data_IF_871353584208
#
_entry.id   IF_871353584208
#
_cell.length_a   1.000
_cell.length_b   1.000
_cell.length_c   1.000
_cell.angle_alpha   90.00
_cell.angle_beta   90.00
_cell.angle_gamma   90.00
#
_symmetry.space_group_name_H-M   'P 1'
#
loop_
_entity.id
_entity.type
_entity.pdbx_description
1 polymer ?
#
# COMPACT_ATOMS: atom_id res chain seq x y z
N UNK A 1 -20.90 -1.92 -4.45
CA UNK A 1 -19.65 -2.72 -4.91
C UNK A 1 -20.02 -4.00 -5.81
N UNK A 2 -19.35 -3.96 -6.96
CA UNK A 2 -19.92 -5.31 -7.89
C UNK A 2 -18.27 -6.04 -7.26
N UNK A 3 -18.47 -7.60 -6.75
CA UNK A 3 -17.54 -8.45 -6.83
C UNK A 3 -17.32 -8.89 -8.04
N UNK A 4 -15.75 -9.21 -8.16
CA UNK A 4 -15.16 -10.24 -9.18
C UNK A 4 -15.74 -11.44 -9.53
N UNK A 5 -16.48 -11.42 -10.44
CA UNK A 5 -16.90 -13.25 -10.48
C UNK A 5 -16.47 -14.30 -10.72
N UNK A 6 -15.00 -13.93 -10.18
CA UNK A 6 -13.96 -15.02 -10.29
C UNK A 6 -12.38 -14.46 -9.33
N UNK A 7 -12.13 -15.07 -8.48
CA UNK A 7 -11.10 -14.92 -7.90
C UNK A 7 -10.08 -15.90 -8.04
N UNK A 8 -9.03 -15.74 -7.41
CA UNK A 8 -7.56 -16.65 -7.30
C UNK A 8 -6.85 -16.81 -5.71
N UNK A 9 -6.15 -17.96 -5.38
CA UNK A 9 -5.78 -18.43 -4.53
C UNK A 9 -4.11 -19.05 -4.91
N UNK A 10 -3.18 -19.19 -4.48
CA UNK A 10 -2.02 -19.22 -4.85
C UNK A 10 -1.31 -20.12 -3.42
N UNK A 11 -1.44 -21.16 -3.27
CA UNK A 11 -1.39 -22.26 -2.74
C UNK A 11 0.66 -22.99 -3.12
N UNK A 12 -0.15 -24.85 -3.15
CA UNK A 12 1.16 -24.97 -4.12
C UNK A 12 0.78 -25.27 -5.66
N UNK A 13 -0.14 -24.35 -5.98
CA UNK A 13 -0.37 -23.71 -7.42
C UNK A 13 -1.17 -23.22 -7.34
N UNK A 14 -1.85 -22.66 -8.25
CA UNK A 14 -2.82 -21.27 -8.74
C UNK A 14 -4.23 -21.93 -8.65
N UNK A 15 -5.04 -21.67 -8.04
CA UNK A 15 -6.42 -22.23 -8.36
C UNK A 15 -7.37 -20.69 -8.45
N UNK A 16 -8.07 -20.91 -9.37
CA UNK A 16 -9.14 -19.93 -9.66
C UNK A 16 -10.40 -20.35 -9.16
N UNK A 17 -11.48 -19.88 -8.30
CA UNK A 17 -12.54 -20.12 -7.67
C UNK A 17 -13.60 -19.21 -8.44
N UNK A 18 -14.89 -19.74 -8.49
CA UNK A 18 -16.16 -18.67 -9.21
C UNK A 18 -16.65 -18.13 -7.91
N UNK A 19 -16.96 -17.03 -7.74
CA UNK A 19 -17.55 -16.46 -6.29
C UNK A 19 -19.37 -16.95 -6.67
N UNK A 20 -19.50 -17.33 -7.35
CA UNK A 20 -20.97 -17.68 -7.55
C UNK A 20 -21.14 -19.08 -6.95
N UNK A 21 -20.71 -19.56 -7.33
CA UNK A 21 -20.87 -21.07 -6.88
C UNK A 21 -19.95 -21.71 -5.57
N UNK A 22 -19.04 -20.89 -5.60
CA UNK A 22 -17.44 -21.11 -4.41
C UNK A 22 -17.12 -22.47 -5.05
N UNK A 23 -16.90 -22.40 -6.17
CA UNK A 23 -16.22 -24.02 -6.56
C UNK A 23 -14.78 -23.26 -7.41
N UNK A 24 -13.89 -24.14 -7.44
CA UNK A 24 -12.80 -24.07 -7.96
C UNK A 24 -12.51 -24.84 -9.62
N UNK A 25 -12.24 -23.73 -10.27
CA UNK A 25 -12.61 -23.98 -11.75
C UNK A 25 -10.84 -24.66 -12.24
N UNK A 26 -11.21 -25.74 -11.42
CA UNK A 26 -10.46 -26.87 -12.59
C UNK A 26 -9.27 -26.85 -13.45
N UNK A 27 -10.55 -26.58 -14.80
CA UNK A 27 -9.65 -26.80 -16.37
C UNK A 27 -8.29 -25.21 -16.40
N UNK A 28 -9.37 -24.15 -15.91
CA UNK A 28 -8.59 -22.94 -15.73
C UNK A 28 -7.34 -22.74 -14.94
N UNK A 29 -7.25 -23.40 -13.30
CA UNK A 29 -6.23 -23.61 -12.81
C UNK A 29 -5.34 -24.63 -13.35
N UNK A 30 -5.18 -25.88 -13.72
CA UNK A 30 -4.56 -26.75 -14.62
C UNK A 30 -3.68 -25.77 -14.94
N UNK A 31 -4.66 -25.48 -16.21
CA UNK A 31 -3.85 -24.40 -17.47
C UNK A 31 -2.89 -23.39 -16.62
N UNK A 32 -3.30 -22.71 -16.04
CA UNK A 32 -2.61 -21.46 -15.04
C UNK A 32 -1.04 -22.18 -14.72
N UNK A 33 -1.35 -22.97 -13.56
CA UNK A 33 -0.43 -23.73 -13.01
C UNK A 33 0.72 -24.45 -14.07
N UNK A 34 0.11 -25.02 -15.34
CA UNK A 34 1.31 -25.58 -16.16
C UNK A 34 1.82 -24.30 -16.43
N UNK A 35 1.17 -23.39 -16.93
CA UNK A 35 2.43 -21.86 -17.56
C UNK A 35 3.40 -21.64 -16.42
N UNK A 36 3.23 -21.59 -15.07
CA UNK A 36 3.61 -21.31 -14.52
C UNK A 36 5.23 -22.11 -14.55
N UNK A 37 4.78 -23.54 -14.43
CA UNK A 37 5.64 -24.77 -14.07
C UNK A 37 6.36 -24.53 -15.13
N UNK A 38 6.14 -24.65 -16.40
CA UNK A 38 6.94 -24.06 -17.71
C UNK A 38 7.73 -23.41 -17.62
N UNK A 39 7.83 -22.17 -16.90
CA UNK A 39 8.98 -20.99 -16.83
C UNK A 39 9.50 -21.41 -15.31
N UNK A 40 9.80 -22.65 -14.59
CA UNK A 40 10.62 -22.99 -13.62
C UNK A 40 10.28 -22.27 -12.14
N UNK A 41 8.92 -21.91 -12.38
CA UNK A 41 8.16 -20.86 -11.13
C UNK A 41 8.16 -22.10 -9.96
N UNK A 42 8.58 -21.73 -8.84
CA UNK A 42 8.58 -22.58 -7.57
C UNK A 42 7.81 -22.26 -6.51
N UNK A 43 7.09 -22.44 -6.25
CA UNK A 43 6.22 -22.90 -4.97
C UNK A 43 5.92 -22.48 -3.60
N UNK A 44 6.24 -21.78 -2.75
CA UNK A 44 4.93 -21.15 -2.85
C UNK A 44 5.46 -19.83 -3.00
N UNK A 45 4.21 -18.69 -3.19
CA UNK A 45 4.74 -17.57 -3.64
C UNK A 45 4.90 -16.69 -2.21
N UNK A 46 6.02 -16.04 -2.31
CA UNK A 46 6.65 -15.10 -1.16
C UNK A 46 5.33 -13.78 -1.41
N UNK A 47 6.07 -13.24 -2.58
CA UNK A 47 5.57 -11.72 -2.42
C UNK A 47 4.73 -11.85 -3.46
N UNK A 48 3.01 -11.10 -3.69
CA UNK A 48 2.33 -10.78 -4.82
C UNK A 48 1.94 -9.15 -4.72
N UNK A 49 1.74 -8.72 -6.13
CA UNK A 49 1.43 -7.05 -6.35
C UNK A 49 0.39 -7.61 -7.26
N UNK A 50 -0.60 -6.87 -7.52
CA UNK A 50 -1.70 -6.77 -8.13
C UNK A 50 -2.91 -5.38 -8.20
N UNK A 51 -3.34 -4.76 -8.67
CA UNK A 51 -4.23 -4.09 -8.99
C UNK A 51 -6.10 -4.52 -8.99
N UNK A 52 -6.69 -4.59 -8.03
CA UNK A 52 -7.68 -5.25 -7.97
C UNK A 52 -8.72 -4.40 -8.27
N UNK A 53 -8.90 -3.44 -8.57
CA UNK A 53 -9.73 -2.24 -8.72
C UNK A 53 -10.50 -2.60 -10.23
N UNK A 54 -11.89 -2.25 -10.09
CA UNK A 54 -12.64 -2.47 -11.71
C UNK A 54 -12.32 -0.84 -11.85
N UNK A 55 -12.26 0.04 -11.76
CA UNK A 55 -11.81 1.91 -12.32
C UNK A 55 -10.17 1.55 -12.71
N UNK A 56 -10.38 1.19 -13.88
CA UNK A 56 -9.19 0.88 -14.52
C UNK A 56 -8.80 1.09 -15.87
N UNK A 57 -8.19 1.67 -16.89
CA UNK A 57 -8.28 1.89 -17.86
C UNK A 57 -7.93 0.64 -18.51
N UNK A 58 -6.91 -0.01 -18.04
CA UNK A 58 -5.96 -1.59 -18.39
C UNK A 58 -5.76 -2.52 -17.41
N UNK A 59 -5.42 -3.39 -17.45
CA UNK A 59 -4.91 -4.20 -16.71
C UNK A 59 -3.80 -5.21 -16.60
N UNK A 60 -2.62 -4.92 -15.81
CA UNK A 60 -1.02 -5.51 -16.22
C UNK A 60 -1.47 -6.80 -15.02
N UNK A 61 -2.41 -7.32 -14.76
CA UNK A 61 -2.80 -8.38 -13.28
C UNK A 61 -1.59 -8.27 -12.68
N UNK A 62 -0.78 -9.30 -12.28
CA UNK A 62 -0.04 -9.29 -10.84
C UNK A 62 1.48 -9.71 -11.23
N UNK A 63 2.05 -9.13 -10.39
CA UNK A 63 3.45 -9.21 -10.30
C UNK A 63 3.64 -10.46 -8.84
N UNK A 64 4.62 -11.45 -8.88
CA UNK A 64 4.65 -11.99 -8.05
C UNK A 64 6.18 -12.61 -7.83
N UNK A 65 6.58 -12.75 -6.75
CA UNK A 65 7.92 -13.84 -6.40
C UNK A 65 7.56 -15.05 -6.14
N UNK A 66 8.79 -16.24 -6.37
CA UNK A 66 8.66 -17.34 -5.76
C UNK A 66 9.27 -17.60 -4.97
N UNK A 67 9.18 -19.34 -4.54
CA UNK A 67 10.15 -19.53 -3.10
C UNK A 67 11.67 -19.25 -3.21
N UNK A 68 12.46 -19.06 -4.76
CA UNK A 68 13.87 -18.58 -4.94
C UNK A 68 13.73 -17.24 -4.73
N UNK A 69 12.78 -16.53 -4.72
CA UNK A 69 12.53 -14.89 -4.49
C UNK A 69 12.50 -14.55 -6.20
N UNK A 70 12.61 -15.21 -7.31
CA UNK A 70 12.85 -14.76 -8.73
C UNK A 70 11.42 -13.95 -9.18
N UNK A 71 11.33 -12.71 -9.66
CA UNK A 71 10.29 -11.90 -10.35
C UNK A 71 9.68 -12.49 -11.52
N UNK A 72 8.00 -12.43 -10.98
CA UNK A 72 7.40 -12.66 -12.43
C UNK A 72 6.78 -12.03 -12.25
N UNK A 73 6.09 -11.69 -13.39
CA UNK A 73 4.84 -11.27 -14.14
C UNK A 73 3.93 -12.05 -14.82
N UNK A 74 2.57 -12.17 -14.06
CA UNK A 74 1.29 -13.16 -14.03
C UNK A 74 -0.04 -12.11 -14.74
N UNK A 75 -0.67 -12.00 -15.75
CA UNK A 75 -1.84 -12.09 -16.52
C UNK A 75 -2.39 -12.78 -17.19
N UNK A 76 -3.38 -12.69 -17.59
CA UNK A 76 -4.25 -13.18 -18.53
C UNK A 76 -4.89 -12.48 -19.82
N UNK A 77 -4.26 -12.85 -21.25
CA UNK A 77 -4.48 -12.20 -22.37
C UNK A 77 -5.75 -13.50 -23.14
N UNK A 78 -6.64 -12.76 -23.43
CA UNK A 78 -8.02 -13.29 -24.11
C UNK A 78 -8.38 -14.68 -23.24
N UNK A 79 -7.76 -14.87 -21.91
CA UNK A 79 -7.94 -16.35 -21.45
C UNK A 79 -7.37 -17.14 -21.54
N UNK A 80 -5.89 -16.78 -22.04
CA UNK A 80 -5.07 -17.48 -21.59
C UNK A 80 -4.27 -17.10 -20.94
N UNK A 81 -3.06 -18.06 -20.17
CA UNK A 81 -2.31 -17.33 -19.43
C UNK A 81 -1.15 -16.56 -19.66
N UNK A 82 -0.78 -15.44 -19.56
CA UNK A 82 0.56 -14.60 -19.84
C UNK A 82 1.64 -14.83 -18.41
N UNK A 83 2.30 -15.88 -18.70
CA UNK A 83 3.50 -15.85 -17.44
C UNK A 83 5.13 -15.53 -18.07
N UNK A 84 5.34 -14.88 -17.17
CA UNK A 84 6.93 -14.21 -17.79
C UNK A 84 8.08 -14.01 -16.71
N UNK A 85 9.18 -14.42 -16.66
CA UNK A 85 9.97 -14.78 -15.61
C UNK A 85 10.39 -12.87 -15.85
N UNK A 86 11.07 -12.27 -15.09
CA UNK A 86 11.62 -10.85 -15.08
C UNK A 86 12.93 -11.08 -14.29
N UNK A 87 14.08 -10.81 -15.10
CA UNK A 87 15.36 -10.64 -14.19
C UNK A 87 15.51 -9.81 -13.42
N UNK A 88 15.41 -9.97 -12.00
CA UNK A 88 16.43 -9.07 -10.90
C UNK A 88 17.88 -8.86 -11.14
N UNK A 89 18.42 -7.88 -10.58
CA UNK A 89 19.95 -7.78 -10.26
C UNK A 89 20.70 -8.86 -9.26
N UNK A 90 21.89 -9.21 -9.54
CA UNK A 90 21.81 -10.32 -8.15
C UNK A 90 22.44 -9.95 -6.91
N UNK A 91 21.50 -10.05 -5.67
CA UNK A 91 21.47 -10.00 -4.56
C UNK A 91 19.97 -9.10 -4.35
N UNK A 92 19.02 -8.80 -4.84
CA UNK A 92 18.50 -8.26 -4.38
C UNK A 92 17.01 -9.55 -4.78
N UNK A 93 16.34 -9.00 -3.41
CA UNK A 93 15.04 -9.66 -3.57
C UNK A 93 13.70 -8.89 -2.74
N UNK A 94 12.89 -8.98 -3.76
CA UNK A 94 11.78 -8.11 -3.55
C UNK A 94 10.58 -7.99 -2.45
N UNK A 95 10.39 -7.67 -1.71
CA UNK A 95 9.54 -7.63 0.05
C UNK A 95 8.18 -7.50 -0.58
N UNK A 96 8.20 -6.35 -1.07
CA UNK A 96 7.22 -5.87 -1.43
C UNK A 96 6.54 -5.46 -2.85
N UNK A 97 5.40 -5.34 -3.41
CA UNK A 97 4.93 -4.90 -4.93
C UNK A 97 3.70 -4.05 -4.80
N UNK A 98 3.94 -3.34 -5.69
CA UNK A 98 3.18 -1.75 -5.94
C UNK A 98 2.45 -1.63 -7.19
N UNK A 99 1.03 -2.21 -7.66
CA UNK A 99 0.75 -2.25 -9.12
C UNK A 99 -0.21 -1.04 -8.48
N UNK A 100 0.40 0.22 -9.94
CA UNK A 100 -0.98 1.10 -10.10
C UNK A 100 -0.88 1.60 -11.53
N UNK A 101 -2.06 1.07 -12.75
CA UNK A 101 -2.02 1.32 -13.65
C UNK A 101 -2.31 2.68 -13.97
N UNK A 102 -0.92 3.75 -14.78
CA UNK A 102 -1.20 4.71 -14.69
C UNK A 102 -1.16 5.15 -16.43
N UNK A 103 -1.69 6.06 -17.02
CA UNK A 103 -2.39 6.18 -18.05
C UNK A 103 -1.11 6.70 -19.22
N UNK A 104 0.08 7.01 -18.71
CA UNK A 104 1.10 7.15 -19.38
C UNK A 104 1.94 5.34 -19.43
N UNK A 105 1.69 4.75 -19.13
CA UNK A 105 2.34 3.46 -18.77
C UNK A 105 3.46 3.03 -19.15
N UNK A 106 4.18 4.44 -17.96
CA UNK A 106 5.63 4.40 -18.00
C UNK A 106 6.23 3.36 -17.00
N UNK A 107 5.92 2.82 -16.46
CA UNK A 107 6.20 1.88 -15.10
C UNK A 107 5.17 0.71 -15.40
N UNK A 108 5.69 -0.93 -14.92
CA UNK A 108 4.81 -1.58 -14.37
C UNK A 108 3.85 -1.55 -12.77
N UNK A 109 5.08 -1.36 -12.42
CA UNK A 109 4.75 -1.49 -10.66
C UNK A 109 6.13 -0.63 -9.71
N UNK A 110 6.10 -0.65 -8.85
CA UNK A 110 7.01 -0.17 -7.77
C UNK A 110 7.06 -1.11 -6.97
N UNK A 111 8.74 -1.65 -6.76
CA UNK A 111 8.97 -2.33 -5.72
C UNK A 111 9.92 -2.29 -4.56
N UNK A 112 9.48 -2.58 -3.28
CA UNK A 112 10.74 -2.81 -2.89
C UNK A 112 11.42 -3.48 -2.50
N UNK A 113 12.92 -3.92 -2.01
CA UNK A 113 13.26 -4.75 -1.62
C UNK A 113 13.95 -4.87 0.09
N UNK A 114 14.80 -6.40 0.11
CA UNK A 114 14.92 -6.86 1.52
C UNK A 114 15.70 -5.82 2.24
N UNK A 115 16.49 -4.54 1.65
CA UNK A 115 17.60 -3.52 2.21
C UNK A 115 16.31 -2.03 2.54
N UNK A 116 14.79 -2.28 1.98
CA UNK A 116 14.04 -1.03 1.70
C UNK A 116 14.45 0.11 1.03
N UNK A 117 15.25 -0.16 -0.40
CA UNK A 117 15.11 0.71 -1.20
C UNK A 117 13.90 0.98 -2.12
N UNK A 118 13.67 1.44 -3.11
CA UNK A 118 12.14 1.20 -4.36
C UNK A 118 12.81 1.43 -5.02
N UNK A 119 12.58 0.83 -5.91
CA UNK A 119 12.28 0.05 -7.41
C UNK A 119 11.51 0.38 -8.27
N UNK A 120 11.62 1.43 -9.03
CA UNK A 120 10.76 1.40 -10.55
C UNK A 120 11.04 -0.11 -11.40
N UNK A 121 9.95 -0.61 -11.70
CA UNK A 121 9.66 -1.88 -12.74
C UNK A 121 9.04 -0.75 -14.47
N UNK A 122 9.74 -0.50 -15.24
CA UNK A 122 9.53 0.04 -16.27
C UNK A 122 8.79 -1.31 -17.38
N UNK A 123 8.33 -0.52 -18.07
CA UNK A 123 6.61 -0.78 -19.39
C UNK A 123 7.58 -0.22 -20.62
N UNK A 124 7.87 -0.62 -21.61
CA UNK A 124 7.42 -2.71 -21.97
C UNK A 124 8.74 -2.99 -21.29
N UNK A 125 10.23 -3.08 -21.16
CA UNK A 125 11.28 -3.52 -21.38
C UNK A 125 11.63 -4.25 -19.92
N UNK A 126 10.49 -4.33 -18.80
CA UNK A 126 11.20 -4.90 -17.24
C UNK A 126 12.53 -4.45 -16.96
N UNK A 127 12.96 -3.00 -16.92
CA UNK A 127 14.24 -2.65 -16.48
C UNK A 127 13.71 -2.38 -14.97
N UNK A 128 14.71 -2.52 -14.34
CA UNK A 128 14.49 -1.94 -12.51
C UNK A 128 15.58 -0.59 -12.51
N UNK A 129 14.97 0.26 -12.08
CA UNK A 129 15.43 1.62 -11.81
C UNK A 129 15.10 1.68 -10.45
N UNK A 130 16.39 2.69 -9.73
CA UNK A 130 16.59 2.17 -8.10
C UNK A 130 15.91 4.13 -8.15
N UNK A 131 14.95 4.04 -7.31
CA UNK A 131 14.48 5.80 -6.92
C UNK A 131 15.49 5.98 -5.74
N UNK A 132 15.85 6.99 -6.04
CA UNK A 132 17.38 7.85 -5.05
C UNK A 132 16.28 8.73 -4.08
N UNK A 133 15.55 8.11 -3.13
CA UNK A 133 14.73 8.50 -2.43
C UNK A 133 14.94 7.91 -0.56
N UNK A 134 16.32 7.55 -0.46
CA UNK A 134 16.38 6.66 0.25
C UNK A 134 16.13 5.34 0.75
N UNK A 135 15.99 4.98 2.17
CA UNK A 135 14.91 3.99 2.43
C UNK A 135 13.50 4.11 3.08
N UNK A 136 12.54 3.41 2.47
CA UNK A 136 11.17 3.42 2.41
C UNK A 136 10.63 1.98 3.16
N UNK A 137 10.45 1.89 4.34
CA UNK A 137 9.47 0.72 4.58
C UNK A 137 7.90 1.25 5.09
N UNK A 138 7.39 0.01 4.14
CA UNK A 138 6.21 0.12 3.85
C UNK A 138 5.07 -0.01 5.28
N UNK A 139 6.05 -0.73 6.20
CA UNK A 139 5.01 -0.93 7.42
C UNK A 139 4.88 -0.02 7.84
N UNK A 140 6.07 0.98 8.03
CA UNK A 140 5.64 2.43 8.85
C UNK A 140 5.80 3.74 8.21
N UNK A 141 6.32 3.60 6.65
CA UNK A 141 6.46 5.17 6.18
C UNK A 141 5.22 5.18 5.15
N UNK A 142 4.69 6.20 5.04
CA UNK A 142 3.83 6.61 4.33
C UNK A 142 4.23 7.02 3.46
N UNK A 143 3.82 6.79 1.76
CA UNK A 143 4.65 7.62 0.78
C UNK A 143 3.32 8.15 -0.23
N UNK A 144 3.52 9.23 -0.99
CA UNK A 144 2.74 9.59 -2.16
C UNK A 144 3.70 10.10 -3.17
N UNK A 145 3.44 9.52 -4.42
CA UNK A 145 4.17 10.21 -5.90
C UNK A 145 2.95 10.89 -6.62
N UNK A 146 3.44 11.92 -7.04
CA UNK A 146 2.78 12.19 -7.71
C UNK A 146 4.01 13.29 -8.77
N UNK A 147 3.86 13.07 -10.33
CA UNK A 147 4.10 12.92 -11.10
C UNK A 147 3.74 13.90 -12.39
N UNK A 148 4.53 14.32 -13.30
CA UNK A 148 3.91 14.63 -14.76
C UNK A 148 4.69 14.32 -15.50
N UNK A 149 5.29 14.79 -16.97
CA UNK A 149 5.81 14.04 -18.27
C UNK A 149 7.59 14.89 -17.35
N UNK A 150 7.76 15.42 -16.65
CA UNK A 150 8.92 16.01 -16.18
C UNK A 150 9.72 15.76 -15.33
N UNK A 151 8.78 16.06 -13.95
CA UNK A 151 9.36 15.24 -12.88
C UNK A 151 8.56 15.12 -12.13
N UNK A 152 8.69 13.92 -10.89
CA UNK A 152 7.92 13.10 -9.90
C UNK A 152 8.25 14.01 -8.58
N UNK A 153 7.33 14.23 -7.75
CA UNK A 153 7.51 14.59 -6.37
C UNK A 153 7.49 13.37 -5.55
N UNK A 154 8.02 12.94 -4.65
CA UNK A 154 8.10 11.79 -3.73
C UNK A 154 8.20 12.47 -2.31
N UNK A 155 6.81 12.69 -1.93
CA UNK A 155 7.05 12.47 -0.04
C UNK A 155 6.93 11.41 0.61
N UNK A 156 7.90 11.01 1.49
CA UNK A 156 7.89 10.12 2.62
C UNK A 156 7.45 10.61 3.62
N UNK A 157 6.44 10.50 5.10
CA UNK A 157 6.46 10.52 6.01
C UNK A 157 6.81 9.15 6.77
N UNK A 158 7.52 9.96 7.64
CA UNK A 158 8.59 9.41 8.68
C UNK A 158 8.60 9.78 9.84
N UNK A 159 8.77 8.82 10.99
CA UNK A 159 9.12 9.04 11.94
C UNK A 159 9.69 10.22 12.94
N UNK A 160 10.43 10.75 11.80
CA UNK A 160 11.59 11.40 11.72
C UNK A 160 10.73 13.34 11.55
N UNK A 161 9.94 13.01 10.48
CA UNK A 161 9.49 14.03 9.72
C UNK A 161 9.30 13.61 8.22
N UNK A 162 8.43 14.34 7.58
CA UNK A 162 8.47 14.34 6.05
C UNK A 162 9.91 14.66 4.98
N UNK A 163 9.94 13.64 4.48
CA UNK A 163 10.83 13.93 3.29
C UNK A 163 10.59 13.77 1.75
N UNK A 164 11.12 15.07 1.14
CA UNK A 164 10.76 15.51 -0.34
C UNK A 164 11.52 14.81 -0.89
N UNK A 165 11.42 14.10 -1.97
CA UNK A 165 12.08 14.65 -3.01
C UNK A 165 11.64 14.82 -4.68
N UNK A 166 12.51 15.29 -5.45
CA UNK A 166 12.13 15.96 -6.73
C UNK A 166 13.37 14.74 -7.30
N UNK A 167 12.41 14.27 -8.36
CA UNK A 167 13.16 13.41 -9.47
C UNK A 167 12.79 13.63 -10.86
N UNK A 168 13.83 13.41 -11.86
CA UNK A 168 13.63 13.46 -12.83
C UNK A 168 12.37 12.68 -13.80
N UNK A 169 11.46 12.87 -14.31
CA UNK A 169 10.61 11.86 -14.94
C UNK A 169 11.44 10.97 -15.85
N UNK A 170 12.69 11.03 -16.93
CA UNK A 170 13.08 10.32 -17.59
C UNK A 170 13.89 8.95 -17.45
N UNK A 171 14.85 9.51 -15.97
CA UNK A 171 15.84 8.57 -15.70
C UNK A 171 15.90 8.28 -14.17
N UNK A 172 14.86 8.90 -13.74
CA UNK A 172 14.54 9.25 -12.19
C UNK A 172 15.87 9.18 -11.06
N UNK A 173 16.60 10.85 -12.12
CA UNK A 173 17.89 10.74 -11.20
C UNK A 173 17.30 11.95 -10.41
N UNK A 174 18.00 12.12 -9.03
CA UNK A 174 17.59 12.99 -7.91
C UNK A 174 17.42 14.51 -8.69
N UNK A 175 16.59 15.35 -8.30
CA UNK A 175 16.93 17.06 -8.83
C UNK A 175 17.27 17.84 -7.70
N UNK A 176 16.41 17.13 -6.82
CA UNK A 176 16.63 18.28 -5.20
C UNK A 176 15.59 17.28 -4.30
N UNK A 177 15.90 18.22 -2.92
CA UNK A 177 15.47 17.23 -1.99
C UNK A 177 15.57 18.22 -0.82
N UNK A 178 14.22 17.82 0.42
CA UNK A 178 13.52 19.07 1.16
C UNK A 178 13.14 17.90 2.14
N UNK A 179 13.30 18.66 3.68
CA UNK A 179 13.20 17.37 4.66
C UNK A 179 12.53 18.33 5.58
N UNK A 180 11.18 18.05 6.39
CA UNK A 180 10.71 18.85 7.52
C UNK A 180 10.36 17.91 8.53
N UNK A 181 10.93 18.38 9.00
CA UNK A 181 11.47 17.76 10.35
C UNK A 181 9.77 17.72 11.29
N UNK A 182 9.53 16.90 11.83
CA UNK A 182 8.36 16.60 12.49
C UNK A 182 8.35 17.57 14.18
N UNK A 183 7.67 18.27 13.75
CA UNK A 183 7.23 19.33 14.25
C UNK A 183 6.34 19.32 15.62
N UNK A 184 6.71 18.37 16.88
CA UNK A 184 6.01 17.89 18.46
C UNK A 184 5.64 19.00 18.46
N UNK A 185 4.64 20.04 17.97
CA UNK A 185 4.25 20.90 18.59
C UNK A 185 3.69 20.64 19.94
N UNK A 186 4.10 21.94 21.08
CA UNK A 186 3.92 21.75 22.31
C UNK A 186 2.64 21.75 22.55
N UNK A 187 1.60 22.30 21.66
CA UNK A 187 0.14 22.05 21.33
C UNK A 187 -0.36 20.46 21.29
N UNK A 188 0.64 19.83 20.55
CA UNK A 188 0.32 18.04 20.16
C UNK A 188 0.71 17.73 21.48
N UNK A 189 1.57 18.26 22.10
CA UNK A 189 2.40 17.54 23.29
C UNK A 189 1.32 17.83 24.65
N UNK A 190 0.69 18.70 24.78
CA UNK A 190 -0.41 19.09 25.51
C UNK A 190 -1.85 18.72 25.40
N UNK A 191 -2.02 18.50 24.14
CA UNK A 191 -3.25 17.77 23.27
C UNK A 191 -3.69 16.80 23.84
N UNK A 192 -2.57 15.62 23.81
CA UNK A 192 -2.61 14.11 24.28
C UNK A 192 -3.03 14.17 25.86
N UNK A 193 -2.49 15.11 26.67
CA UNK A 193 -3.55 15.37 28.06
C UNK A 193 -4.75 16.04 28.55
N UNK A 194 -5.12 16.37 27.36
CA UNK A 194 -6.73 16.94 27.45
C UNK A 194 -7.48 16.32 26.62
N UNK A 195 -7.28 15.72 25.37
CA UNK A 195 -7.99 15.50 24.44
C UNK A 195 -8.02 13.38 24.44
N UNK A 196 -8.80 12.92 25.00
CA UNK A 196 -9.00 11.67 24.93
C UNK A 196 -9.29 11.15 23.77
N UNK A 197 -9.42 11.42 22.41
CA UNK A 197 -9.21 11.35 20.84
C UNK A 197 -9.36 12.22 20.61
N UNK A 198 -9.03 12.16 19.01
CA UNK A 198 -8.94 12.79 17.91
C UNK A 198 -10.09 12.83 16.96
N UNK A 199 -10.98 14.14 16.42
CA UNK A 199 -11.98 13.85 15.45
C UNK A 199 -11.30 13.99 14.17
N UNK A 200 -11.06 12.99 13.28
CA UNK A 200 -10.29 13.43 11.83
C UNK A 200 -11.82 13.23 11.07
N UNK A 201 -11.70 13.82 9.41
CA UNK A 201 -12.33 13.90 8.53
C UNK A 201 -11.62 13.28 7.56
N UNK A 202 -11.53 11.80 7.17
CA UNK A 202 -10.87 11.15 6.30
C UNK A 202 -12.06 10.35 4.79
N UNK A 203 -11.54 10.81 3.82
CA UNK A 203 -12.16 10.10 2.94
C UNK A 203 -11.07 8.78 2.28
N UNK A 204 -11.60 7.81 2.13
CA UNK A 204 -11.24 6.48 1.11
C UNK A 204 -11.06 6.38 -0.06
N UNK A 205 -11.83 7.18 -0.63
CA UNK A 205 -12.58 6.72 -1.88
C UNK A 205 -13.13 8.35 -2.07
N UNK A 206 -12.65 9.29 -2.36
CA UNK A 206 -12.58 10.62 -2.60
C UNK A 206 -14.59 10.89 -2.83
N UNK A 207 -15.32 10.22 -2.57
CA UNK A 207 -16.56 10.11 -2.59
C UNK A 207 -17.41 10.69 -1.25
N UNK A 208 -16.89 9.99 -0.37
CA UNK A 208 -17.52 10.16 1.03
C UNK A 208 -16.94 10.78 1.99
N UNK A 209 -16.63 11.86 3.01
CA UNK A 209 -16.11 12.27 4.18
C UNK A 209 -16.23 11.51 5.37
N UNK A 210 -16.27 10.58 6.09
CA UNK A 210 -16.61 10.01 7.48
C UNK A 210 -15.89 10.55 8.67
N UNK A 211 -16.73 10.77 9.31
CA UNK A 211 -16.07 11.56 11.05
C UNK A 211 -15.73 10.09 11.43
N UNK A 212 -14.22 10.38 11.68
CA UNK A 212 -13.36 9.12 12.59
C UNK A 212 -12.85 9.38 13.58
N UNK A 213 -12.76 8.75 15.05
CA UNK A 213 -12.35 9.06 16.00
C UNK A 213 -10.95 7.96 16.35
N UNK A 214 -9.75 8.79 15.81
CA UNK A 214 -8.47 8.09 16.12
C UNK A 214 -7.61 8.36 17.70
N UNK A 215 -6.41 7.91 17.78
CA UNK A 215 -5.45 8.56 18.19
C UNK A 215 -5.62 8.46 19.79
N UNK A 216 -6.41 7.48 20.47
CA UNK A 216 -6.72 7.77 21.51
C UNK A 216 -5.94 7.64 22.60
N UNK A 217 -5.81 9.03 23.86
CA UNK A 217 -5.02 9.11 25.14
C UNK A 217 -5.56 8.48 26.30
N UNK A 218 -4.99 7.64 26.85
CA UNK A 218 -5.43 7.07 28.47
C UNK A 218 -5.22 8.03 28.64
N UNK A 219 -3.82 9.21 28.69
CA UNK A 219 -3.28 10.44 29.54
C UNK A 219 -4.29 11.52 29.79
N UNK A 220 -5.49 11.32 28.58
CA UNK A 220 -6.57 12.45 29.08
C UNK A 220 -7.71 11.65 29.07
N UNK A 221 -7.79 10.43 29.80
CA UNK A 221 -8.96 9.98 30.82
C UNK A 221 -9.23 10.63 32.07
N UNK A 222 -8.36 11.41 32.38
CA UNK A 222 -8.94 12.42 33.60
C UNK A 222 -9.66 13.12 33.53
N UNK A 223 -9.53 13.95 32.04
CA UNK A 223 -10.80 14.94 31.82
C UNK A 223 -11.97 14.08 31.77
N UNK A 224 -12.84 13.43 30.94
CA UNK A 224 -14.20 12.96 31.53
C UNK A 224 -14.93 12.62 32.49
N UNK A 225 -13.66 11.86 33.36
CA UNK A 225 -13.99 11.66 34.43
C UNK A 225 -13.76 12.45 35.94
N UNK A 226 -12.96 13.80 35.62
CA UNK A 226 -13.00 15.22 36.35
C UNK A 226 -14.57 15.67 36.16
N UNK A 227 -15.04 16.01 34.69
CA UNK A 227 -16.60 16.64 34.25
C UNK A 227 -17.67 15.43 34.83
N UNK A 228 -17.45 14.38 35.18
CA UNK A 228 -18.49 13.37 35.80
C UNK A 228 -18.91 13.82 36.91
N UNK A 229 -17.23 13.25 37.52
CA UNK A 229 -17.63 13.86 39.38
C UNK A 229 -17.85 15.31 39.52
N UNK A 230 -17.77 16.22 38.81
CA UNK A 230 -18.77 17.54 38.75
C UNK A 230 -19.65 18.01 38.44
N UNK A 231 -20.32 16.96 37.68
CA UNK A 231 -21.88 16.91 37.26
C UNK A 231 -22.36 16.03 38.39
N UNK A 232 -21.95 15.01 38.97
CA UNK A 232 -22.60 14.61 40.10
C UNK A 232 -22.39 15.50 41.49
N UNK A 233 -21.40 16.18 41.75
CA UNK A 233 -21.78 17.12 42.47
C UNK A 233 -22.70 18.03 42.74
N UNK A 234 -22.77 18.48 41.72
CA UNK A 234 -23.71 19.54 41.27
C UNK A 234 -24.76 19.37 41.60
N UNK A 235 -25.29 17.74 40.42
CA UNK A 235 -26.54 17.11 40.66
C UNK A 235 -26.72 17.00 42.57
N UNK A 236 -25.85 16.12 43.44
CA UNK A 236 -26.01 15.87 45.26
C UNK A 236 -26.29 16.94 45.76
N UNK A 237 -25.99 18.04 45.26
CA UNK A 237 -25.45 20.01 45.86
C UNK A 237 -27.74 20.17 45.91
N UNK A 238 -27.97 19.79 44.51
CA UNK A 238 -28.84 20.58 44.51
C UNK A 238 -30.33 19.41 44.41
N UNK A 239 -29.87 18.63 45.41
CA UNK A 239 -30.88 17.30 45.90
C UNK A 239 -30.71 17.72 47.10
N UNK A 240 -30.19 18.17 48.12
CA UNK A 240 -30.13 18.32 49.57
C UNK A 240 -30.22 19.96 49.83
N UNK A 241 -31.09 20.73 49.03
CA UNK A 241 -30.93 21.82 49.29
C UNK A 241 -32.80 21.56 49.32
N UNK A 242 -33.12 20.70 48.99
CA UNK A 242 -34.92 20.52 49.00
C UNK A 242 -34.95 19.61 49.95
#
# INVERSE_FOLDING_TARGET
>A
LQMPGVVFRLNDRIEFIDMATNTILEKKSEIFTQAMKKKDFRFPVRCIGGNPTVKKEYDEGYFLTDSDHRLFHLKQLRGRPYFRPIPLPKGIEITHIFVKEYPNRKFYALLTDQENNLWALSNPDYQLYPLPIGKYDPRQDDIQIIGDLFNWTVSIDKKDGEHIFALDATDYSLVDTLTYPQQSSMASKIGHYFFPAELSFASYDDQYVYPRLGNYSVKALWVPILLILLFLGKYYKKKTVH
#
